data_IF_397282845650
#
_entry.id   IF_397282845650
#
_cell.length_a   1.000
_cell.length_b   1.000
_cell.length_c   1.000
_cell.angle_alpha   90.00
_cell.angle_beta   90.00
_cell.angle_gamma   90.00
#
_symmetry.space_group_name_H-M   'P 1'
#
loop_
_entity.id
_entity.type
_entity.pdbx_description
1 polymer ?
#
# COMPACT_ATOMS: atom_id res chain seq x y z
N UNK A 1 -2.86 -21.79 -8.95
CA UNK A 1 -3.18 -20.27 -9.69
C UNK A 1 -3.41 -19.60 -8.66
N UNK A 2 -2.88 -18.04 -8.58
CA UNK A 2 -2.92 -16.91 -7.45
C UNK A 2 -4.41 -16.19 -7.57
N UNK A 3 -5.18 -15.59 -6.34
CA UNK A 3 -6.52 -15.24 -6.14
C UNK A 3 -5.93 -13.83 -5.14
N UNK A 4 -5.55 -12.63 -5.98
CA UNK A 4 -5.69 -11.52 -5.34
C UNK A 4 -6.74 -10.76 -4.78
N UNK A 5 -7.03 -10.22 -4.01
CA UNK A 5 -7.96 -9.29 -3.27
C UNK A 5 -7.44 -8.00 -3.76
N UNK A 6 -8.47 -6.94 -4.47
CA UNK A 6 -7.99 -5.70 -4.70
C UNK A 6 -8.79 -4.77 -3.89
N UNK A 7 -8.50 -4.35 -2.97
CA UNK A 7 -9.17 -3.50 -1.85
C UNK A 7 -9.61 -2.00 -2.08
N UNK A 8 -10.39 -1.80 -2.89
CA UNK A 8 -11.20 -0.33 -2.70
C UNK A 8 -12.22 -0.21 -4.12
N UNK A 9 -12.65 0.86 -3.99
CA UNK A 9 -14.01 1.26 -5.22
C UNK A 9 -13.12 1.38 -6.23
N UNK A 10 -13.18 0.68 -7.41
CA UNK A 10 -13.05 0.44 -8.74
C UNK A 10 -13.65 2.05 -9.40
N UNK A 11 -12.46 2.97 -9.36
CA UNK A 11 -13.07 3.77 -10.98
C UNK A 11 -12.40 4.16 -11.84
N UNK A 12 -13.24 3.68 -13.26
CA UNK A 12 -12.86 3.65 -14.62
C UNK A 12 -11.91 4.93 -15.08
N UNK A 13 -11.88 5.91 -14.43
CA UNK A 13 -11.00 7.29 -14.88
C UNK A 13 -9.89 7.26 -13.84
N UNK A 14 -9.55 6.65 -12.88
CA UNK A 14 -8.23 6.81 -12.07
C UNK A 14 -7.38 5.90 -12.98
N UNK A 15 -6.43 6.54 -13.21
CA UNK A 15 -5.14 5.69 -14.14
C UNK A 15 -4.42 4.85 -13.10
N UNK A 16 -4.32 5.07 -12.08
CA UNK A 16 -4.12 3.96 -11.63
C UNK A 16 -4.27 2.26 -11.24
N UNK A 17 -6.31 2.25 -11.40
CA UNK A 17 -7.19 1.34 -11.63
C UNK A 17 -7.03 0.74 -13.15
N UNK A 18 -6.48 1.70 -14.56
CA UNK A 18 -6.04 1.39 -15.70
C UNK A 18 -4.81 0.53 -15.31
N UNK A 19 -4.11 0.92 -14.36
CA UNK A 19 -2.69 0.53 -14.59
C UNK A 19 -2.35 -0.99 -13.57
N UNK A 20 -2.89 -0.92 -11.98
CA UNK A 20 -3.15 -2.14 -11.71
C UNK A 20 -3.15 -4.41 -12.65
N UNK A 21 -4.62 -4.16 -13.12
CA UNK A 21 -4.80 -4.95 -14.22
C UNK A 21 -3.26 -5.60 -14.93
N UNK A 22 -2.79 -4.41 -15.99
CA UNK A 22 -1.70 -4.71 -16.61
C UNK A 22 -0.35 -4.83 -15.74
N UNK A 23 -0.07 -4.26 -14.21
CA UNK A 23 1.14 -4.59 -13.67
C UNK A 23 1.04 -6.03 -12.89
N UNK A 24 -0.21 -6.48 -12.24
CA UNK A 24 -0.46 -7.49 -12.55
C UNK A 24 -0.09 -8.90 -13.37
N UNK A 25 -0.73 -8.71 -14.82
CA UNK A 25 -0.37 -9.42 -15.62
C UNK A 25 1.34 -9.54 -15.98
N UNK A 26 1.53 -8.61 -16.25
CA UNK A 26 3.29 -8.27 -16.84
C UNK A 26 4.08 -9.14 -15.20
N UNK A 27 3.71 -8.65 -14.16
CA UNK A 27 4.24 -9.63 -13.17
C UNK A 27 3.98 -10.93 -13.23
N UNK A 28 2.79 -11.30 -13.02
CA UNK A 28 2.18 -12.62 -13.46
C UNK A 28 3.10 -13.56 -14.48
N UNK A 29 3.51 -12.97 -15.82
CA UNK A 29 4.04 -13.25 -17.12
C UNK A 29 5.18 -13.36 -16.37
N UNK A 30 5.86 -12.65 -16.01
CA UNK A 30 7.18 -12.60 -15.31
C UNK A 30 7.55 -13.88 -14.42
N UNK A 31 6.52 -14.09 -13.90
CA UNK A 31 7.23 -15.65 -12.41
C UNK A 31 6.39 -16.58 -13.25
N UNK A 32 6.14 -16.72 -15.01
CA UNK A 32 5.16 -17.73 -14.90
C UNK A 32 4.19 -18.57 -14.35
N UNK A 33 3.28 -17.67 -13.44
CA UNK A 33 2.04 -18.36 -13.02
C UNK A 33 0.99 -17.22 -13.55
N UNK A 34 -0.45 -18.34 -13.31
CA UNK A 34 -1.28 -18.42 -13.49
C UNK A 34 -2.43 -17.63 -12.34
N UNK A 35 -2.50 -16.18 -13.06
CA UNK A 35 -3.20 -15.51 -11.87
C UNK A 35 -4.81 -14.85 -12.38
N UNK A 36 -5.48 -14.50 -11.29
CA UNK A 36 -6.78 -13.69 -11.04
C UNK A 36 -6.78 -13.03 -10.34
N UNK A 37 -7.42 -12.20 -10.61
CA UNK A 37 -7.87 -11.04 -9.26
C UNK A 37 -9.20 -10.71 -8.70
N UNK A 38 -9.09 -9.96 -8.20
CA UNK A 38 -10.77 -9.35 -7.89
C UNK A 38 -10.58 -7.90 -6.99
N UNK A 39 -11.76 -7.24 -7.86
CA UNK A 39 -12.37 -6.03 -6.91
C UNK A 39 -12.91 -5.95 -6.06
N UNK A 40 -12.72 -5.27 -4.38
CA UNK A 40 -13.56 -5.63 -3.30
C UNK A 40 -14.02 -4.56 -2.65
N UNK A 41 -14.77 -3.86 -3.43
CA UNK A 41 -15.58 -2.36 -2.90
C UNK A 41 -15.54 -2.43 -0.87
N UNK A 42 -15.09 -1.49 -0.68
CA UNK A 42 -15.08 -1.21 0.40
C UNK A 42 -16.16 -1.37 1.39
N UNK A 43 -17.04 -1.44 0.89
CA UNK A 43 -18.58 -0.94 1.80
C UNK A 43 -19.04 -2.96 1.85
N UNK A 44 -18.23 -3.43 1.10
CA UNK A 44 -18.77 -4.91 0.91
C UNK A 44 -17.91 -5.70 2.11
N UNK A 45 -16.75 -5.38 2.62
CA UNK A 45 -16.14 -5.49 3.46
C UNK A 45 -16.42 -5.68 5.09
N UNK A 46 -17.22 -6.17 5.49
CA UNK A 46 -18.09 -6.06 7.00
C UNK A 46 -17.96 -7.11 8.36
N UNK A 47 -16.71 -8.36 7.17
CA UNK A 47 -16.12 -9.50 8.16
C UNK A 47 -14.97 -9.81 7.58
N UNK A 48 -14.26 -11.06 8.20
CA UNK A 48 -12.99 -11.70 7.37
C UNK A 48 -13.32 -12.41 6.64
N UNK A 49 -14.16 -12.92 6.21
CA UNK A 49 -14.94 -14.56 6.12
C UNK A 49 -14.64 -14.25 3.62
N UNK A 50 -14.59 -13.06 3.94
CA UNK A 50 -14.68 -12.30 2.29
C UNK A 50 -13.25 -12.38 1.66
N UNK A 51 -12.54 -11.99 2.93
CA UNK A 51 -10.64 -12.05 2.50
C UNK A 51 -9.93 -13.42 2.74
N UNK A 52 -10.51 -14.44 3.36
CA UNK A 52 -10.15 -15.71 3.23
C UNK A 52 -9.45 -16.31 2.18
N UNK A 53 -10.42 -15.84 1.32
CA UNK A 53 -9.86 -16.40 0.05
C UNK A 53 -8.60 -16.31 -0.86
N UNK A 54 -8.25 -14.80 -0.94
CA UNK A 54 -7.43 -14.60 -0.81
C UNK A 54 -5.78 -14.64 -0.83
N UNK A 55 -5.54 -14.93 -1.91
CA UNK A 55 -3.46 -15.18 -1.28
C UNK A 55 -2.85 -14.26 -1.29
N UNK A 56 -3.40 -12.93 -1.76
CA UNK A 56 -2.64 -11.31 -1.30
C UNK A 56 -3.60 -10.50 -1.69
N UNK A 57 -4.11 -9.67 -0.82
CA UNK A 57 -4.32 -8.68 -0.91
C UNK A 57 -3.64 -6.74 -1.21
N UNK A 58 -4.16 -6.12 -2.13
CA UNK A 58 -3.92 -4.92 -2.48
C UNK A 58 -4.50 -3.86 -2.01
N UNK A 59 -3.99 -3.08 -0.72
CA UNK A 59 -4.96 -2.20 -0.82
C UNK A 59 -5.12 -0.66 -1.81
N UNK A 60 -5.76 -0.50 -2.68
CA UNK A 60 -5.36 0.34 -4.61
C UNK A 60 -5.72 1.66 -3.66
N UNK A 61 -5.13 2.44 -4.58
CA UNK A 61 -5.06 4.50 -5.29
C UNK A 61 -6.77 4.19 -5.25
N UNK A 62 -7.17 5.71 -4.42
CA UNK A 62 -8.33 5.99 -4.70
C UNK A 62 -9.48 6.96 -3.26
N UNK A 63 -8.27 7.18 -2.75
CA UNK A 63 -8.89 7.51 -1.03
C UNK A 63 -10.07 8.86 -1.69
N UNK A 64 -10.92 9.59 -0.64
CA UNK A 64 -11.59 8.31 0.33
C UNK A 64 -12.46 7.25 -0.11
N UNK A 65 -11.62 6.48 0.73
CA UNK A 65 -12.90 5.22 0.43
C UNK A 65 -14.06 5.19 0.77
N UNK A 66 -15.15 4.46 -0.13
CA UNK A 66 -16.70 4.75 0.58
C UNK A 66 -16.97 3.82 2.07
N UNK A 67 -15.71 3.19 2.46
CA UNK A 67 -15.49 2.88 3.88
C UNK A 67 -14.58 2.85 4.20
N UNK A 68 -14.02 3.72 5.42
CA UNK A 68 -12.62 3.39 5.57
C UNK A 68 -12.34 2.14 6.76
N UNK A 69 -13.59 1.98 7.50
CA UNK A 69 -13.76 0.67 8.45
C UNK A 69 -13.64 -0.63 7.50
N UNK A 70 -14.23 -0.51 6.57
CA UNK A 70 -13.78 -2.19 5.39
C UNK A 70 -12.19 -1.66 5.11
N UNK A 71 -11.91 -0.78 4.52
CA UNK A 71 -10.48 -1.11 4.25
C UNK A 71 -9.74 -0.85 5.09
N UNK A 72 -10.03 -0.46 6.70
CA UNK A 72 -9.25 -0.60 7.33
C UNK A 72 -8.80 -3.05 7.90
N UNK A 73 -10.35 -3.10 8.16
CA UNK A 73 -10.55 -4.18 8.11
C UNK A 73 -9.94 -5.55 7.60
N UNK A 74 -9.58 -5.03 5.92
CA UNK A 74 -8.95 -5.62 4.92
C UNK A 74 -7.15 -5.88 5.20
N UNK A 75 -7.10 -4.22 5.94
CA UNK A 75 -5.74 -4.11 6.29
C UNK A 75 -5.43 -5.01 7.19
N UNK A 76 -6.00 -5.18 8.33
CA UNK A 76 -6.13 -5.75 9.88
C UNK A 76 -6.01 -6.98 9.73
N UNK A 77 -6.92 -7.33 8.67
CA UNK A 77 -6.76 -9.22 8.43
C UNK A 77 -5.70 -9.22 7.64
N UNK A 78 -5.29 -8.65 6.69
CA UNK A 78 -3.57 -9.04 5.90
C UNK A 78 -2.33 -9.25 7.21
N UNK A 79 -2.58 -8.06 8.12
CA UNK A 79 -1.42 -8.29 9.20
C UNK A 79 -1.56 -9.22 10.44
N UNK A 80 -3.01 -9.50 10.96
CA UNK A 80 -2.97 -10.30 11.60
C UNK A 80 -2.58 -12.34 11.43
N UNK A 81 -3.25 -12.03 10.46
CA UNK A 81 -2.96 -13.67 9.28
C UNK A 81 -1.80 -14.09 8.21
N UNK A 82 -0.91 -12.76 8.54
CA UNK A 82 0.17 -12.72 7.80
C UNK A 82 -0.07 -12.78 6.09
N UNK A 83 -1.12 -12.82 5.57
CA UNK A 83 -1.37 -12.45 4.53
C UNK A 83 -0.26 -11.34 3.39
N UNK A 84 0.23 -11.88 2.70
CA UNK A 84 0.89 -11.20 1.91
C UNK A 84 0.20 -9.79 1.28
N UNK A 85 0.66 -8.37 1.34
CA UNK A 85 -0.39 -6.99 1.67
C UNK A 85 1.04 -6.16 1.02
N UNK A 86 0.09 -5.46 -0.45
CA UNK A 86 0.59 -4.21 -0.73
C UNK A 86 -0.31 -2.99 -0.67
N UNK A 87 0.04 -1.96 -0.03
CA UNK A 87 -0.69 -0.74 0.27
C UNK A 87 -0.01 0.30 -1.11
N UNK A 88 -1.03 1.16 -1.93
CA UNK A 88 -0.34 2.34 -3.02
C UNK A 88 -1.19 3.11 -2.81
N UNK A 89 -0.62 4.70 -2.32
CA UNK A 89 -1.55 5.78 -2.10
C UNK A 89 -1.87 5.82 -1.23
N UNK A 90 -3.87 5.72 -1.47
CA UNK A 90 -4.62 5.53 -0.19
C UNK A 90 -4.42 4.30 0.27
N UNK A 91 -4.00 3.52 0.01
CA UNK A 91 -3.68 2.26 0.36
C UNK A 91 -2.75 2.13 1.49
N UNK A 92 -1.79 3.32 1.11
CA UNK A 92 -0.49 3.21 2.54
C UNK A 92 -1.11 3.88 3.39
N UNK A 93 -2.06 5.22 3.22
CA UNK A 93 -2.25 5.79 4.65
C UNK A 93 -3.33 5.38 5.24
N UNK A 94 -4.34 4.57 4.79
CA UNK A 94 -4.88 3.37 5.67
C UNK A 94 -4.24 2.67 6.17
N UNK A 95 -2.91 2.12 5.59
CA UNK A 95 -2.40 0.93 6.28
C UNK A 95 -1.74 1.79 7.49
N UNK A 96 -0.95 2.87 7.46
CA UNK A 96 -0.49 3.91 8.48
C UNK A 96 -1.54 4.00 9.63
N UNK A 97 -2.52 4.61 9.45
CA UNK A 97 -4.10 4.39 10.13
C UNK A 97 -4.42 3.48 10.69
N UNK A 98 -4.48 2.10 10.18
CA UNK A 98 -4.71 0.62 10.79
C UNK A 98 -3.77 0.41 11.95
N UNK A 99 -2.61 0.44 11.32
CA UNK A 99 -1.17 0.27 12.55
C UNK A 99 -1.11 1.11 13.83
N UNK A 100 -1.80 2.36 13.66
CA UNK A 100 -1.87 3.21 14.83
C UNK A 100 -3.06 3.11 15.87
N UNK A 101 -3.87 2.97 14.83
CA UNK A 101 -5.10 2.75 15.43
C UNK A 101 -5.39 0.96 16.39
N UNK A 102 -4.93 0.29 15.58
CA UNK A 102 -4.94 -1.19 15.53
C UNK A 102 -3.75 -2.29 16.91
N UNK A 103 -2.44 -0.96 16.85
CA UNK A 103 -1.35 -1.85 16.84
C UNK A 103 -1.12 -1.14 17.91
N UNK A 104 -0.73 0.19 17.87
CA UNK A 104 -0.56 1.44 19.04
C UNK A 104 -1.54 1.58 20.00
N UNK A 105 -2.67 1.70 19.84
CA UNK A 105 -3.40 2.25 20.46
C UNK A 105 -4.03 3.31 20.21
N UNK A 106 -3.68 4.38 19.04
CA UNK A 106 -4.19 5.66 18.78
C UNK A 106 -5.36 5.67 17.94
N UNK A 107 -6.11 5.25 19.09
CA UNK A 107 -7.77 5.24 18.54
C UNK A 107 -8.19 6.79 18.27
N UNK A 108 -7.68 7.97 18.51
CA UNK A 108 -7.87 9.47 17.92
C UNK A 108 -7.19 9.37 16.53
N UNK A 109 -6.35 8.31 15.84
CA UNK A 109 -5.69 8.53 14.36
C UNK A 109 -6.44 8.79 13.56
N UNK A 110 -6.36 9.72 12.95
CA UNK A 110 -7.38 10.48 11.94
C UNK A 110 -6.57 11.09 10.59
N UNK A 111 -7.36 10.61 9.17
CA UNK A 111 -7.41 10.89 8.08
C UNK A 111 -8.16 12.33 7.54
N UNK A 112 -6.95 13.60 7.43
CA UNK A 112 -7.85 14.73 7.43
C UNK A 112 -8.07 15.27 6.11
N UNK A 113 -8.58 14.10 5.22
CA UNK A 113 -8.93 13.84 3.72
C UNK A 113 -10.39 13.73 4.37
N UNK A 114 -10.99 12.80 5.42
CA UNK A 114 -12.36 12.25 5.55
C UNK A 114 -12.67 13.05 6.99
N UNK A 115 -12.05 13.51 7.88
CA UNK A 115 -12.01 14.61 9.11
C UNK A 115 -10.90 15.15 9.15
N UNK A 116 -10.90 16.32 8.32
CA UNK A 116 -9.96 17.43 8.58
C UNK A 116 -10.17 18.19 10.22
N UNK A 117 -10.97 17.91 11.00
CA UNK A 117 -10.82 18.64 12.26
C UNK A 117 -10.50 17.65 12.76
N UNK A 118 -10.04 16.19 13.30
CA UNK A 118 -9.75 15.52 14.17
C UNK A 118 -8.68 15.87 14.84
N UNK A 119 -8.77 15.29 16.07
CA UNK A 119 -7.62 15.90 16.95
C UNK A 119 -6.29 14.98 16.81
N UNK A 120 -6.01 13.72 15.99
CA UNK A 120 -5.06 13.35 15.61
C UNK A 120 -4.32 13.14 14.36
N UNK A 121 -4.47 14.03 13.69
CA UNK A 121 -4.09 13.59 12.10
C UNK A 121 -3.48 13.23 12.04
N UNK A 122 -2.89 11.91 11.52
CA UNK A 122 -1.74 11.24 11.43
C UNK A 122 -1.16 11.49 9.71
N UNK A 123 -2.75 10.92 9.06
CA UNK A 123 -2.43 11.42 7.97
C UNK A 123 -3.21 13.31 7.76
N UNK A 124 -1.87 13.88 6.86
CA UNK A 124 -2.29 15.13 6.96
C UNK A 124 -1.98 15.55 5.17
N UNK A 125 -2.42 16.92 5.43
CA UNK A 125 -2.35 17.48 3.98
C UNK A 125 -0.86 17.94 3.18
N UNK A 126 -0.47 17.22 2.35
CA UNK A 126 1.11 17.00 2.37
C UNK A 126 1.10 19.17 1.69
N UNK A 127 2.49 19.91 2.41
CA UNK A 127 2.77 20.68 2.44
C UNK A 127 3.26 21.55 0.60
N UNK A 128 3.36 20.52 -0.22
CA UNK A 128 3.23 20.30 -1.21
C UNK A 128 2.39 18.96 -2.55
N UNK A 129 1.83 19.28 -2.83
CA UNK A 129 0.59 17.98 -3.38
C UNK A 129 1.72 17.43 -4.63
N UNK A 130 1.58 15.82 -4.66
CA UNK A 130 2.50 15.49 -5.34
C UNK A 130 1.42 14.72 -6.18
N UNK A 131 0.97 15.84 -7.47
CA UNK A 131 0.22 15.07 -8.62
C UNK A 131 1.17 15.42 -9.90
N UNK A 132 0.68 14.19 -10.30
CA UNK A 132 1.72 14.14 -11.34
C UNK A 132 3.07 14.29 -11.67
N UNK A 133 3.88 14.07 -10.40
CA UNK A 133 4.95 14.35 -10.19
C UNK A 133 5.83 13.05 -10.30
N UNK A 134 7.47 12.67 -10.12
CA UNK A 134 8.14 11.54 -10.14
C UNK A 134 8.96 12.14 -9.06
N UNK A 135 9.84 11.68 -8.47
CA UNK A 135 10.95 11.92 -7.54
C UNK A 135 11.34 10.69 -7.48
N UNK A 136 12.86 10.72 -6.44
CA UNK A 136 13.80 10.08 -5.85
C UNK A 136 13.21 9.17 -4.86
N UNK A 137 13.67 7.98 -4.47
CA UNK A 137 13.26 7.36 -3.53
C UNK A 137 14.27 6.85 -3.17
N UNK A 138 15.04 7.23 -1.88
CA UNK A 138 15.89 6.37 -1.17
C UNK A 138 15.09 5.34 -0.36
N UNK A 139 15.65 3.51 -0.91
CA UNK A 139 15.92 3.08 -0.57
C UNK A 139 16.34 2.28 0.80
N UNK A 140 15.67 1.98 1.88
CA UNK A 140 16.56 1.39 2.70
C UNK A 140 16.85 0.25 2.76
N UNK A 141 18.24 -0.14 3.39
CA UNK A 141 18.83 -1.53 2.84
C UNK A 141 18.34 -2.28 3.69
N UNK A 142 18.51 -3.88 2.64
CA UNK A 142 17.89 -4.62 3.89
C UNK A 142 16.01 -4.88 3.56
N UNK A 143 15.48 -3.87 2.99
CA UNK A 143 14.21 -3.73 3.39
C UNK A 143 13.58 -4.48 1.84
N UNK A 144 11.87 -5.19 2.34
CA UNK A 144 11.45 -5.75 0.65
C UNK A 144 11.48 -5.11 -0.48
N UNK A 145 11.32 -3.68 -0.08
CA UNK A 145 11.05 -2.53 -1.39
C UNK A 145 12.40 -2.36 -2.06
N UNK A 146 13.59 -2.36 -1.27
CA UNK A 146 15.14 -2.32 -1.78
C UNK A 146 15.21 -3.88 -1.95
N UNK A 147 14.66 -4.46 -2.22
CA UNK A 147 15.46 -6.24 -2.81
C UNK A 147 14.50 -5.87 -3.67
N UNK A 148 12.88 -5.86 -3.97
CA UNK A 148 12.32 -5.73 -5.27
C UNK A 148 13.03 -4.95 -6.26
N UNK A 149 13.28 -3.70 -5.74
CA UNK A 149 13.87 -3.06 -6.97
C UNK A 149 15.22 -3.41 -7.21
N UNK A 150 16.38 -3.65 -6.62
CA UNK A 150 17.65 -4.28 -6.15
C UNK A 150 18.46 -2.86 -6.54
N UNK A 151 17.88 -2.19 -6.29
CA UNK A 151 18.78 -0.68 -5.99
C UNK A 151 19.15 0.31 -4.77
N UNK A 152 19.64 1.13 -4.57
CA UNK A 152 19.84 1.98 -3.71
C UNK A 152 18.52 2.93 -3.51
N UNK A 153 18.37 3.13 -4.47
CA UNK A 153 17.06 4.52 -5.06
C UNK A 153 16.42 3.87 -5.95
N UNK A 154 15.26 4.35 -6.95
CA UNK A 154 14.33 4.53 -7.72
C UNK A 154 13.66 5.50 -7.94
N UNK A 155 13.03 5.96 -9.02
CA UNK A 155 12.03 7.06 -9.34
C UNK A 155 10.92 6.53 -9.49
N UNK A 156 9.76 7.41 -8.77
CA UNK A 156 8.37 6.69 -8.91
C UNK A 156 7.42 7.79 -8.83
N UNK A 157 6.31 7.62 -9.43
CA UNK A 157 5.32 8.50 -10.17
C UNK A 157 4.36 8.70 -8.52
N UNK A 158 3.72 9.99 -8.35
CA UNK A 158 2.77 10.22 -7.72
C UNK A 158 1.53 10.69 -7.52
N UNK A 159 0.68 10.40 -7.14
CA UNK A 159 -0.89 11.12 -7.10
C UNK A 159 -1.49 11.49 -6.23
N UNK A 160 -1.16 12.38 -4.86
CA UNK A 160 -1.44 12.39 -3.70
C UNK A 160 -1.03 13.47 -3.48
N UNK A 161 -2.45 13.82 -2.76
CA UNK A 161 -2.26 15.02 -1.34
C UNK A 161 -1.91 15.06 -0.11
N UNK A 162 -2.01 13.69 0.28
CA UNK A 162 -2.23 13.79 1.71
C UNK A 162 -1.24 12.53 1.71
N UNK A 163 -0.27 12.48 2.76
CA UNK A 163 0.58 12.07 3.83
C UNK A 163 1.09 11.63 5.19
N UNK A 164 1.82 10.97 5.72
CA UNK A 164 1.99 10.99 6.82
C UNK A 164 2.56 12.53 7.92
N UNK A 165 1.88 12.38 8.77
CA UNK A 165 2.23 13.98 9.50
C UNK A 165 3.88 13.37 10.41
N UNK A 166 4.44 14.24 9.42
CA UNK A 166 6.03 14.75 10.39
C UNK A 166 6.03 14.45 12.01
N UNK A 167 5.10 14.92 12.56
CA UNK A 167 4.88 14.98 14.17
C UNK A 167 4.30 14.22 14.68
N UNK A 168 3.83 12.96 13.98
CA UNK A 168 3.50 12.11 14.55
C UNK A 168 4.47 10.59 14.52
N UNK A 169 5.66 10.70 13.58
CA UNK A 169 6.49 9.46 12.55
C UNK A 169 7.03 9.02 13.79
N UNK A 170 7.49 9.59 14.85
CA UNK A 170 8.36 8.73 16.02
C UNK A 170 7.53 7.96 16.90
N UNK A 171 6.07 8.51 16.81
CA UNK A 171 4.94 7.95 17.58
C UNK A 171 4.98 5.95 16.68
N UNK A 172 4.53 6.24 15.33
CA UNK A 172 4.36 5.55 14.82
C UNK A 172 5.71 4.41 14.54
N UNK A 173 6.85 4.51 14.58
CA UNK A 173 7.68 3.60 14.10
C UNK A 173 8.63 3.33 15.63
N UNK A 174 8.04 3.11 16.25
CA UNK A 174 8.52 2.37 17.87
C UNK A 174 9.04 0.54 17.57
N UNK A 175 8.19 0.35 17.44
CA UNK A 175 7.82 -1.41 17.19
C UNK A 175 7.92 -2.17 16.11
N UNK A 176 7.04 -2.75 14.94
CA UNK A 176 7.35 -3.17 14.20
C UNK A 176 7.56 -2.66 12.79
N UNK A 177 6.45 -1.25 12.58
CA UNK A 177 6.40 -0.85 11.35
C UNK A 177 7.85 -0.28 11.04
N UNK A 178 8.41 -0.20 10.19
CA UNK A 178 9.82 0.12 9.32
C UNK A 178 9.21 1.16 8.39
N UNK A 179 10.47 2.37 8.19
CA UNK A 179 10.38 3.02 7.09
C UNK A 179 11.36 2.11 6.12
N UNK A 180 10.62 2.00 4.93
CA UNK A 180 11.41 1.30 3.57
C UNK A 180 11.99 2.14 2.30
N UNK A 181 11.40 3.63 2.62
CA UNK A 181 12.01 4.50 1.74
C UNK A 181 11.62 6.06 2.29
N UNK A 182 12.96 6.83 1.75
CA UNK A 182 12.10 8.20 1.94
C UNK A 182 12.39 9.21 0.78
N UNK A 183 11.92 10.23 0.59
CA UNK A 183 12.23 11.44 -0.38
C UNK A 183 13.88 11.80 -0.35
N UNK A 184 14.24 12.56 -1.31
CA UNK A 184 15.17 13.85 -1.25
C UNK A 184 15.36 14.38 0.18
N UNK A 185 13.75 15.20 0.77
CA UNK A 185 14.02 15.98 2.13
C UNK A 185 13.56 14.91 3.55
N UNK A 186 13.82 13.39 3.15
CA UNK A 186 13.77 12.80 4.43
C UNK A 186 12.64 12.37 4.28
N UNK A 187 11.63 12.64 3.84
CA UNK A 187 9.76 12.27 4.40
C UNK A 187 9.67 10.99 4.02
N UNK A 188 8.96 10.09 4.59
CA UNK A 188 8.68 9.16 4.51
C UNK A 188 7.49 8.54 3.46
N UNK A 189 8.25 8.03 2.53
CA UNK A 189 7.70 7.73 1.53
C UNK A 189 7.00 6.04 0.87
N UNK A 190 7.60 5.07 1.75
CA UNK A 190 7.53 3.64 1.73
C UNK A 190 7.60 3.24 3.28
N UNK A 191 6.84 2.21 4.02
CA UNK A 191 6.69 1.55 5.05
C UNK A 191 6.73 0.10 4.77
N UNK A 192 7.52 -0.32 5.65
CA UNK A 192 6.97 -2.15 5.87
C UNK A 192 6.65 -2.67 7.25
N UNK A 193 6.46 -3.76 7.44
CA UNK A 193 6.52 -4.57 8.82
C UNK A 193 7.86 -5.76 8.89
N UNK A 194 8.42 -5.75 9.92
CA UNK A 194 9.99 -6.07 9.51
C UNK A 194 9.54 -7.56 10.11
N UNK A 195 8.40 -8.31 10.12
CA UNK A 195 7.82 -9.49 10.87
C UNK A 195 7.19 -10.44 10.25
N UNK A 196 6.43 -9.60 9.16
CA UNK A 196 5.72 -9.72 7.97
C UNK A 196 6.44 -10.67 6.58
N UNK A 197 5.72 -11.61 6.37
CA UNK A 197 6.17 -12.27 4.99
C UNK A 197 6.30 -11.24 4.32
N UNK A 198 5.15 -10.54 4.02
CA UNK A 198 5.48 -9.27 2.75
C UNK A 198 4.02 -8.43 3.19
N UNK A 199 4.61 -7.12 4.07
CA UNK A 199 3.46 -5.83 4.83
C UNK A 199 4.23 -4.76 3.88
N UNK A 200 3.95 -4.09 2.44
CA UNK A 200 4.87 -3.13 2.36
C UNK A 200 3.61 -2.03 1.70
N UNK A 201 3.73 -0.84 2.16
CA UNK A 201 2.79 0.37 1.62
C UNK A 201 3.87 1.46 1.20
N UNK A 202 3.81 2.37 0.49
CA UNK A 202 3.88 3.30 -0.86
C UNK A 202 3.07 4.36 -1.05
N UNK A 203 3.66 5.16 -0.82
CA UNK A 203 2.91 6.85 -1.17
C UNK A 203 3.25 6.93 -2.89
N UNK A 204 3.93 6.64 -3.89
CA UNK A 204 3.32 6.59 -4.91
C UNK A 204 3.06 5.31 -5.19
N UNK A 205 3.15 5.36 -6.52
CA UNK A 205 2.14 4.33 -7.55
C UNK A 205 2.99 3.69 -8.55
N UNK A 206 3.70 2.56 -7.90
CA UNK A 206 4.70 2.02 -9.00
C UNK A 206 3.98 0.98 -9.88
N UNK A 207 2.33 0.89 -10.13
CA UNK A 207 1.74 0.12 -10.77
C UNK A 207 1.38 1.15 -11.89
N UNK A 208 1.76 2.04 -11.98
CA UNK A 208 1.87 3.15 -13.09
C UNK A 208 2.84 2.82 -13.92
N UNK A 209 3.55 2.36 -13.61
CA UNK A 209 4.44 2.20 -14.59
C UNK A 209 4.59 0.85 -16.17
N UNK A 210 3.57 0.16 -15.50
CA UNK A 210 2.81 -0.87 -16.25
C UNK A 210 2.10 0.05 -17.66
N UNK A 211 2.07 1.08 -17.32
CA UNK A 211 1.64 1.52 -18.44
C UNK A 211 2.52 1.90 -19.78
N UNK A 212 3.87 2.13 -19.17
CA UNK A 212 4.93 2.29 -20.31
C UNK A 212 5.40 0.80 -20.76
N UNK A 213 5.10 -0.38 -20.64
CA UNK A 213 5.33 -1.45 -20.10
C UNK A 213 6.33 -1.83 -19.56
N UNK A 214 6.69 -1.55 -18.56
CA UNK A 214 7.68 -1.61 -17.76
C UNK A 214 6.81 -2.73 -16.07
N UNK A 215 7.53 -3.86 -16.37
CA UNK A 215 6.70 -4.39 -15.08
C UNK A 215 7.66 -3.60 -13.67
N UNK A 216 6.37 -3.23 -12.64
CA UNK A 216 6.76 -2.61 -11.47
C UNK A 216 7.44 -3.43 -10.41
N UNK A 217 8.77 -3.90 -10.02
CA UNK A 217 9.39 -4.45 -9.16
C UNK A 217 8.87 -5.28 -8.06
N UNK A 218 8.01 -3.51 -6.98
CA UNK A 218 7.06 -4.52 -5.96
C UNK A 218 5.78 -5.10 -6.29
N UNK A 219 5.12 -4.99 -7.52
CA UNK A 219 4.67 -6.09 -7.43
C UNK A 219 4.77 -7.06 -7.92
N UNK A 220 6.14 -7.74 -8.88
CA UNK A 220 6.96 -8.55 -8.85
C UNK A 220 7.00 -9.25 -7.59
N UNK A 221 7.64 -8.49 -6.35
CA UNK A 221 7.60 -9.06 -5.17
C UNK A 221 6.58 -9.76 -4.22
N UNK A 222 5.47 -8.74 -4.38
CA UNK A 222 4.43 -9.36 -3.78
C UNK A 222 4.03 -10.74 -4.17
N UNK A 223 3.69 -10.66 -6.01
CA UNK A 223 3.12 -12.02 -6.43
C UNK A 223 3.95 -13.08 -5.74
N UNK A 224 5.84 -13.43 -5.59
CA UNK A 224 6.55 -13.69 -5.03
C UNK A 224 6.15 -14.15 -3.91
N UNK A 225 5.71 -13.39 -2.96
CA UNK A 225 5.47 -13.51 -1.41
C UNK A 225 3.76 -14.65 -1.73
N UNK A 226 2.89 -14.37 -2.54
CA UNK A 226 1.76 -14.88 -2.50
C UNK A 226 1.84 -15.94 -3.34
N UNK A 227 2.91 -16.37 -3.74
CA UNK A 227 3.14 -17.26 -4.30
C UNK A 227 4.05 -18.28 -3.10
N UNK A 228 4.92 -17.89 -2.73
CA UNK A 228 5.46 -18.39 -1.27
C UNK A 228 4.41 -19.22 -0.20
N UNK A 229 3.48 -18.66 0.15
CA UNK A 229 2.36 -18.83 0.70
C UNK A 229 1.27 -20.07 0.52
N UNK A 230 1.37 -20.50 -1.22
CA UNK A 230 0.91 -21.70 -1.27
C UNK A 230 1.16 -22.79 -1.55
N UNK A 231 2.72 -22.94 -0.55
CA UNK A 231 3.18 -24.08 -0.71
C UNK A 231 3.14 -24.52 0.75
#
# INVERSE_FOLDING_TARGET
MLHIGLIGDYNAKLTAHQAIPQALQMAADALGIMLSFEWVPTLLINNEDRLARFHGLWCVPGSPYDSTDGALLAIHYARMHKVPFLGTCGGFQHALLEYARHHLGMAEAEHAESNPRGRQLLINKLSCALINVSDTIHLVAGSHLAHAYGSKECQEGYQCSYGLNPALQEALFKEQLRIAGVDEHGEVRAVELGEHPFFVATLFQPERAALNGTTPPIVLGFLRACQKRLR
#
